data_IF_793433143494
#
_entry.id   IF_793433143494
#
_cell.length_a   1.000
_cell.length_b   1.000
_cell.length_c   1.000
_cell.angle_alpha   90.00
_cell.angle_beta   90.00
_cell.angle_gamma   90.00
#
_symmetry.space_group_name_H-M   'P 1'
#
loop_
_entity.id
_entity.type
_entity.pdbx_description
1 polymer ?
#
# COMPACT_ATOMS: atom_id res chain seq x y z
N UNK A 1 -7.87 17.52 27.24
CA UNK A 1 -8.68 17.86 26.04
C UNK A 1 -8.89 16.76 25.32
N UNK A 2 -10.15 16.32 24.87
CA UNK A 2 -10.46 15.57 23.91
C UNK A 2 -10.43 16.17 22.74
N UNK A 3 -9.23 15.50 21.44
CA UNK A 3 -9.51 16.17 20.29
C UNK A 3 -10.27 16.43 19.75
N UNK A 4 -10.21 17.74 19.24
CA UNK A 4 -11.73 18.42 18.64
C UNK A 4 -11.84 18.10 16.92
N UNK A 5 -12.37 17.67 16.45
CA UNK A 5 -12.88 17.30 15.12
C UNK A 5 -11.88 17.84 14.16
N UNK A 6 -11.60 19.14 14.30
CA UNK A 6 -10.85 20.05 13.33
C UNK A 6 -9.04 19.47 13.75
N UNK A 7 -8.32 18.82 15.09
CA UNK A 7 -7.35 18.73 15.15
C UNK A 7 -7.03 17.51 14.62
N UNK A 8 -8.00 16.74 14.78
CA UNK A 8 -8.11 14.91 14.24
C UNK A 8 -8.07 15.12 12.61
N UNK A 9 -8.93 15.68 12.18
CA UNK A 9 -8.82 16.19 10.50
C UNK A 9 -7.62 16.90 9.91
N UNK A 10 -6.94 17.66 11.02
CA UNK A 10 -5.58 18.14 10.78
C UNK A 10 -4.27 17.21 10.81
N UNK A 11 -4.50 16.37 11.91
CA UNK A 11 -3.70 15.39 12.05
C UNK A 11 -3.46 14.18 10.96
N UNK A 12 -4.83 13.97 10.67
CA UNK A 12 -4.89 13.18 9.26
C UNK A 12 -4.30 13.72 8.42
N UNK A 13 -4.87 14.96 7.44
CA UNK A 13 -3.83 15.66 6.42
C UNK A 13 -2.37 15.98 7.07
N UNK A 14 -2.15 15.76 7.68
CA UNK A 14 -0.14 16.01 8.00
C UNK A 14 0.29 14.58 8.21
N UNK A 15 -0.57 13.64 8.05
CA UNK A 15 0.17 12.12 7.93
C UNK A 15 -0.40 12.32 6.68
N UNK A 16 -0.07 12.81 6.00
CA UNK A 16 -0.93 12.29 4.50
C UNK A 16 0.33 13.14 3.40
N UNK A 17 1.70 13.22 4.17
CA UNK A 17 2.66 13.94 3.38
C UNK A 17 3.50 12.12 3.21
N UNK A 18 3.32 12.20 1.92
CA UNK A 18 3.65 10.89 1.38
C UNK A 18 2.96 9.64 0.49
N UNK A 19 1.62 9.80 1.22
CA UNK A 19 0.66 8.81 0.56
C UNK A 19 -0.01 9.02 -0.78
N UNK A 20 -0.36 8.28 -1.73
CA UNK A 20 -0.79 8.37 -2.97
C UNK A 20 -2.17 7.31 -2.86
N UNK A 21 -2.90 7.94 -3.46
CA UNK A 21 -4.05 7.15 -3.95
C UNK A 21 -4.19 6.31 -4.49
N UNK A 22 -4.80 4.92 -4.47
CA UNK A 22 -4.88 3.47 -5.12
C UNK A 22 -6.02 3.45 -5.89
N UNK A 23 -6.59 4.03 -7.01
CA UNK A 23 -7.49 4.05 -8.04
C UNK A 23 -7.92 2.56 -8.53
N UNK A 24 -8.05 1.52 -8.34
CA UNK A 24 -8.34 0.27 -8.93
C UNK A 24 -9.51 -0.07 -8.76
N UNK A 25 -10.04 -0.95 -9.67
CA UNK A 25 -11.35 -1.78 -9.83
C UNK A 25 -10.49 -3.66 -9.43
N UNK A 26 -11.38 -3.94 -8.27
CA UNK A 26 -11.37 -5.43 -8.01
C UNK A 26 -12.24 -6.74 -7.97
N UNK A 27 -12.13 -7.56 -8.35
CA UNK A 27 -13.60 -8.59 -8.94
C UNK A 27 -14.24 -8.46 -7.27
N UNK A 28 -15.36 -9.05 -7.78
CA UNK A 28 -16.09 -8.98 -6.46
C UNK A 28 -15.45 -9.93 -5.26
N UNK A 29 -14.61 -11.44 -5.72
CA UNK A 29 -14.30 -12.19 -4.90
C UNK A 29 -13.18 -11.89 -4.62
N UNK A 30 -12.04 -10.83 -4.71
CA UNK A 30 -10.94 -10.21 -4.16
C UNK A 30 -11.89 -9.58 -3.50
N UNK A 31 -13.03 -8.53 -2.57
CA UNK A 31 -13.25 -7.53 -2.54
C UNK A 31 -13.67 -8.44 -1.19
N UNK A 32 -14.94 -9.57 -1.45
CA UNK A 32 -14.86 -10.48 -0.25
C UNK A 32 -13.78 -10.88 0.73
N UNK A 33 -12.59 -11.35 -0.15
CA UNK A 33 -11.46 -11.82 0.35
C UNK A 33 -10.48 -11.06 1.17
N UNK A 34 -10.75 -9.39 0.67
CA UNK A 34 -10.04 -8.47 1.54
C UNK A 34 -11.02 -7.96 2.87
N UNK A 35 -12.39 -8.12 2.60
CA UNK A 35 -13.03 -8.07 3.89
C UNK A 35 -12.81 -9.16 4.89
N UNK A 36 -12.64 -10.20 4.42
CA UNK A 36 -12.70 -11.27 5.88
C UNK A 36 -11.18 -11.01 6.16
N UNK A 37 -10.13 -11.04 5.23
CA UNK A 37 -8.59 -10.50 5.66
C UNK A 37 -8.50 -9.65 7.04
N UNK A 38 -9.44 -8.44 6.65
CA UNK A 38 -9.45 -7.15 7.59
C UNK A 38 -10.14 -7.38 8.76
N UNK A 39 -11.01 -8.51 8.40
CA UNK A 39 -12.05 -8.86 9.92
C UNK A 39 -11.12 -9.78 11.02
N UNK A 40 -10.22 -10.31 9.78
CA UNK A 40 -9.24 -11.87 11.04
C UNK A 40 -8.19 -11.19 11.85
N UNK A 41 -7.58 -10.30 10.88
CA UNK A 41 -6.01 -9.85 11.47
C UNK A 41 -6.73 -8.40 12.73
N UNK A 42 -7.82 -7.49 12.42
CA UNK A 42 -8.31 -6.53 13.14
C UNK A 42 -7.70 -5.46 12.55
N UNK A 43 -7.17 -5.12 11.18
CA UNK A 43 -6.77 -4.32 10.61
C UNK A 43 -7.26 -3.50 9.29
N UNK A 44 -7.08 -2.38 9.14
CA UNK A 44 -7.87 -2.04 8.37
C UNK A 44 -7.28 -2.44 6.72
N UNK A 45 -8.45 -2.45 5.69
CA UNK A 45 -8.06 -2.91 4.48
C UNK A 45 -7.08 -2.59 3.98
N UNK A 46 -6.90 -0.77 3.43
CA UNK A 46 -5.37 -0.56 3.22
C UNK A 46 -4.37 -0.98 3.18
N UNK A 47 -3.88 -1.30 4.96
CA UNK A 47 -2.87 -1.76 5.77
C UNK A 47 -2.62 -3.36 4.73
N UNK A 48 -3.26 -4.22 4.78
CA UNK A 48 -3.75 -5.37 3.95
C UNK A 48 -3.07 -5.17 2.88
N UNK A 49 -4.07 -4.30 2.02
CA UNK A 49 -3.25 -4.05 0.65
C UNK A 49 -1.69 -3.60 0.44
N UNK A 50 -1.44 -2.62 1.05
CA UNK A 50 -0.71 -2.14 1.56
C UNK A 50 0.94 -3.13 1.74
N UNK A 51 0.51 -3.84 2.86
CA UNK A 51 1.74 -5.19 3.54
C UNK A 51 1.85 -6.04 1.53
N UNK A 52 0.65 -6.15 1.23
CA UNK A 52 0.68 -7.44 0.24
C UNK A 52 1.63 -6.44 -0.70
N UNK A 53 1.29 -5.55 -1.11
CA UNK A 53 2.60 -5.01 -2.37
C UNK A 53 3.69 -5.17 -1.94
N UNK A 54 3.81 -4.72 -1.07
CA UNK A 54 5.40 -4.03 -0.03
C UNK A 54 6.04 -5.55 -0.10
N UNK A 55 5.30 -6.91 0.35
CA UNK A 55 5.68 -8.23 0.44
C UNK A 55 6.34 -8.74 -0.95
N UNK A 56 5.41 -8.52 -1.76
CA UNK A 56 5.50 -8.62 -3.41
C UNK A 56 6.76 -8.16 -3.78
N UNK A 57 6.95 -6.92 -3.66
CA UNK A 57 7.81 -6.19 -4.30
C UNK A 57 9.17 -6.46 -3.69
N UNK A 58 9.54 -6.57 -2.37
CA UNK A 58 10.21 -6.99 -1.55
C UNK A 58 11.15 -8.59 -2.38
N UNK A 59 9.69 -9.22 -2.03
CA UNK A 59 10.12 -10.71 -2.86
C UNK A 59 10.92 -10.35 -4.22
N UNK A 60 10.34 -9.56 -5.56
CA UNK A 60 10.87 -9.11 -6.45
C UNK A 60 12.83 -8.89 -6.23
N UNK A 61 12.61 -7.56 -5.45
CA UNK A 61 14.02 -7.29 -5.37
C UNK A 61 14.83 -7.72 -4.67
N UNK A 62 14.20 -8.80 -3.55
CA UNK A 62 15.15 -10.16 -2.95
C UNK A 62 15.90 -10.72 -3.98
N UNK A 63 14.95 -11.02 -5.33
CA UNK A 63 15.44 -12.41 -6.30
C UNK A 63 16.48 -11.51 -7.36
N UNK A 64 16.36 -10.08 -7.29
CA UNK A 64 17.38 -9.51 -8.21
C UNK A 64 18.76 -9.54 -7.82
N UNK A 65 20.15 -9.44 -8.49
CA UNK A 65 21.12 -8.89 -8.57
C UNK A 65 21.12 -7.28 -8.86
N UNK A 66 21.74 -7.04 -7.99
CA UNK A 66 22.18 -5.55 -7.29
C UNK A 66 22.85 -4.87 -9.26
N UNK A 67 21.97 -3.73 -9.43
CA UNK A 67 23.00 -3.01 -10.61
C UNK A 67 22.77 -3.96 -11.91
N UNK A 68 22.26 -4.93 -12.07
CA UNK A 68 22.01 -5.96 -12.72
C UNK A 68 20.83 -5.60 -14.11
N UNK A 69 20.91 -5.53 -15.36
CA UNK A 69 19.80 -5.21 -16.19
C UNK A 69 18.02 -5.34 -15.62
N UNK A 70 18.03 -6.61 -15.10
CA UNK A 70 17.01 -6.84 -14.62
C UNK A 70 16.57 -5.82 -13.35
N UNK A 71 17.74 -5.38 -12.48
CA UNK A 71 17.64 -4.31 -11.28
C UNK A 71 17.11 -2.92 -12.50
N UNK A 72 17.81 -2.77 -13.08
CA UNK A 72 17.43 -1.27 -13.65
C UNK A 72 16.10 -1.18 -14.91
N UNK A 73 15.86 -2.71 -15.40
CA UNK A 73 14.53 -2.51 -15.94
C UNK A 73 13.05 -2.66 -14.96
N UNK A 74 13.36 -3.42 -13.67
CA UNK A 74 12.40 -3.07 -12.90
C UNK A 74 12.13 -1.87 -12.09
N UNK A 75 13.13 -1.28 -11.89
CA UNK A 75 13.11 0.15 -11.36
C UNK A 75 12.88 1.35 -12.08
N UNK A 76 12.76 0.81 -13.96
CA UNK A 76 12.48 2.10 -14.85
C UNK A 76 11.51 2.89 -15.21
N UNK A 77 10.53 2.50 -14.03
CA UNK A 77 8.87 2.84 -13.82
C UNK A 77 8.23 4.45 -14.34
N UNK A 78 9.25 5.10 -14.13
CA UNK A 78 8.79 6.32 -14.47
C UNK A 78 9.46 7.31 -15.25
N UNK A 79 10.10 6.07 -16.28
CA UNK A 79 10.44 6.55 -17.99
C UNK A 79 9.31 6.02 -19.05
N UNK A 80 8.17 5.99 -18.77
CA UNK A 80 7.21 5.32 -19.69
C UNK A 80 5.75 6.29 -19.89
#
# INVERSE_FOLDING_TARGET
MAKTNAERQKAYRENKQGDKALHVWISEEASLALKRLSSHYDEPQKNIIQEMILLADKTIIDSLEKDSYQWQDYFSVDDK
#
